data_IF_001429892154
#
_entry.id   IF_001429892154
#
_cell.length_a   1.000
_cell.length_b   1.000
_cell.length_c   1.000
_cell.angle_alpha   90.00
_cell.angle_beta   90.00
_cell.angle_gamma   90.00
#
_symmetry.space_group_name_H-M   'P 1'
#
loop_
_entity.id
_entity.type
_entity.pdbx_description
1 polymer ?
#
# COMPACT_ATOMS: atom_id res chain seq x y z
N UNK A 1 28.58 -13.20 3.98
CA UNK A 1 27.19 -13.10 3.33
C UNK A 1 26.44 -12.82 3.87
N UNK A 2 25.61 -11.05 3.26
CA UNK A 2 24.93 -10.98 3.95
C UNK A 2 23.67 -10.99 3.09
N UNK A 3 22.79 -12.12 3.73
CA UNK A 3 21.08 -11.88 3.28
C UNK A 3 20.09 -10.34 3.21
N UNK A 4 20.12 -10.45 1.99
CA UNK A 4 18.92 -9.29 1.74
C UNK A 4 17.80 -9.91 2.35
N UNK A 5 17.11 -9.78 3.52
CA UNK A 5 16.13 -9.32 3.63
C UNK A 5 15.00 -8.58 3.20
N UNK A 6 14.54 -8.99 2.62
CA UNK A 6 12.91 -8.27 1.77
C UNK A 6 12.58 -6.85 2.11
N UNK A 7 12.08 -6.19 1.22
CA UNK A 7 12.01 -4.82 1.10
C UNK A 7 10.48 -4.44 0.94
N UNK A 8 10.23 -5.51 1.84
CA UNK A 8 8.25 -5.45 2.18
C UNK A 8 7.46 -4.67 3.14
N UNK A 9 8.76 -4.26 3.74
CA UNK A 9 8.35 -3.81 5.42
C UNK A 9 8.46 -2.28 5.25
N UNK A 10 8.53 -1.27 4.60
CA UNK A 10 8.40 -0.13 4.56
C UNK A 10 7.31 0.69 3.97
N UNK A 11 6.23 0.36 3.78
CA UNK A 11 5.08 0.94 3.81
C UNK A 11 4.14 0.88 4.87
N UNK A 12 4.45 0.28 5.79
CA UNK A 12 3.50 -0.32 6.47
C UNK A 12 3.79 0.74 8.08
N UNK A 13 4.25 2.16 8.31
CA UNK A 13 4.00 2.29 10.05
C UNK A 13 4.32 3.61 9.99
N UNK A 14 3.10 4.76 9.17
CA UNK A 14 3.24 5.95 9.54
C UNK A 14 2.12 6.47 10.21
N UNK A 15 1.29 5.34 10.26
CA UNK A 15 -0.32 6.09 10.63
C UNK A 15 -0.99 5.28 12.10
N UNK A 16 0.20 3.93 12.59
CA UNK A 16 0.12 3.68 13.77
C UNK A 16 0.60 3.66 14.83
N UNK A 17 0.30 4.89 16.05
CA UNK A 17 0.71 5.45 17.13
C UNK A 17 -0.27 5.10 17.96
N UNK A 18 -0.31 4.38 18.99
CA UNK A 18 -1.46 4.21 20.30
C UNK A 18 -2.36 4.92 20.27
N UNK A 19 -2.06 6.02 20.01
CA UNK A 19 -3.01 7.46 20.64
C UNK A 19 -4.40 7.24 18.86
N UNK A 20 -3.67 6.90 17.97
CA UNK A 20 -4.50 6.99 16.75
C UNK A 20 -5.45 5.82 16.96
N UNK A 21 -4.85 4.48 17.65
CA UNK A 21 -6.45 3.57 17.91
C UNK A 21 -7.00 3.96 19.13
N UNK A 22 -6.74 4.71 20.04
CA UNK A 22 -7.32 4.82 21.04
C UNK A 22 -8.36 5.65 20.13
N UNK A 23 -8.33 7.08 19.96
CA UNK A 23 -9.25 7.74 19.36
C UNK A 23 -10.20 7.23 18.49
N UNK A 24 -9.67 6.32 17.70
CA UNK A 24 -10.79 5.40 16.89
C UNK A 24 -11.70 4.29 17.58
N UNK A 25 -11.42 3.63 18.89
CA UNK A 25 -11.97 2.78 19.34
C UNK A 25 -12.95 3.81 20.06
N UNK A 26 -12.95 5.23 20.54
CA UNK A 26 -13.63 5.78 21.00
C UNK A 26 -14.65 6.24 20.59
N UNK A 27 -14.51 6.49 18.89
CA UNK A 27 -15.49 6.60 17.74
C UNK A 27 -16.40 5.24 17.94
N UNK A 28 -16.03 4.48 17.47
CA UNK A 28 -16.38 3.00 16.77
C UNK A 28 -17.55 2.65 18.63
N UNK A 29 -17.16 3.45 19.16
CA UNK A 29 -18.34 2.96 20.82
C UNK A 29 -19.12 4.43 20.57
N UNK A 30 -18.95 5.26 20.14
CA UNK A 30 -20.16 6.17 20.35
C UNK A 30 -21.12 6.21 19.73
N UNK A 31 -21.49 5.09 18.45
CA UNK A 31 -22.23 5.03 17.87
C UNK A 31 -23.24 3.76 17.51
N UNK A 32 -23.48 2.90 18.53
CA UNK A 32 -24.54 2.14 18.96
C UNK A 32 -25.66 2.40 19.49
N UNK A 33 -26.89 2.78 18.82
CA UNK A 33 -27.91 3.17 18.63
C UNK A 33 -28.75 1.90 19.72
N UNK A 34 -29.14 1.79 21.22
CA UNK A 34 -30.25 1.24 22.18
C UNK A 34 -31.02 0.12 21.86
N UNK A 35 -31.64 0.65 20.41
CA UNK A 35 -32.65 -0.47 19.92
C UNK A 35 -32.39 -2.20 19.71
N UNK A 36 -31.60 -2.72 20.02
CA UNK A 36 -30.89 -3.96 19.66
C UNK A 36 -31.62 -5.24 20.80
N UNK A 37 -31.98 -4.52 21.64
CA UNK A 37 -32.64 -5.78 22.73
C UNK A 37 -34.20 -5.61 22.84
N UNK A 38 -34.98 -6.18 21.44
CA UNK A 38 -36.35 -6.66 21.95
C UNK A 38 -36.59 -7.83 20.59
N UNK A 39 -36.73 -8.72 20.97
CA UNK A 39 -37.63 -9.76 20.39
C UNK A 39 -36.72 -10.76 19.29
N UNK A 40 -37.00 -11.82 20.09
CA UNK A 40 -36.96 -12.89 19.64
C UNK A 40 -38.50 -13.57 18.71
N UNK A 41 -38.21 -13.14 17.44
CA UNK A 41 -39.18 -13.68 16.49
C UNK A 41 -39.22 -14.47 15.48
N UNK A 42 -39.18 -15.37 15.11
CA UNK A 42 -38.54 -16.44 14.14
C UNK A 42 -39.80 -16.28 12.66
N UNK A 43 -39.34 -14.97 12.09
CA UNK A 43 -40.08 -14.94 10.76
C UNK A 43 -38.99 -15.29 9.56
N UNK A 44 -39.20 -16.56 8.65
CA UNK A 44 -39.10 -16.83 7.44
C UNK A 44 -39.31 -15.55 6.71
N UNK A 45 -37.92 -14.74 6.33
CA UNK A 45 -38.42 -14.06 5.10
C UNK A 45 -37.24 -14.73 4.26
N UNK A 46 -37.34 -14.77 3.05
CA UNK A 46 -36.97 -14.54 1.78
C UNK A 46 -35.42 -13.76 2.02
N UNK A 47 -34.22 -14.85 1.79
CA UNK A 47 -33.00 -13.90 1.76
C UNK A 47 -32.99 -13.45 0.36
N UNK A 48 -33.69 -12.04 -0.08
CA UNK A 48 -33.41 -10.91 -0.92
C UNK A 48 -31.26 -10.77 -0.69
N UNK A 49 -30.67 -11.60 -0.85
CA UNK A 49 -28.84 -11.71 -0.61
C UNK A 49 -28.58 -10.17 -1.11
N UNK A 50 -28.51 -9.36 -0.09
CA UNK A 50 -27.87 -8.21 -0.45
C UNK A 50 -25.83 -8.59 -1.15
N UNK A 51 -25.93 -8.75 -2.34
CA UNK A 51 -24.74 -8.85 -3.07
C UNK A 51 -23.71 -8.19 -1.87
N UNK A 52 -22.61 -8.74 -1.48
CA UNK A 52 -21.09 -7.83 -1.32
C UNK A 52 -20.42 -7.86 -1.86
N UNK A 53 -20.67 -6.91 -2.86
CA UNK A 53 -19.34 -6.71 -4.04
C UNK A 53 -18.23 -6.93 -3.69
N UNK A 54 -18.15 -7.33 -2.16
CA UNK A 54 -16.52 -7.88 -1.67
C UNK A 54 -16.36 -9.60 -2.02
N UNK A 55 -17.43 -10.09 -2.73
CA UNK A 55 -17.57 -11.48 -2.27
C UNK A 55 -17.51 -12.01 -3.91
N UNK A 56 -17.50 -11.21 -4.90
CA UNK A 56 -17.62 -11.35 -6.54
C UNK A 56 -16.18 -11.51 -6.96
N UNK A 57 -15.27 -11.12 -5.95
CA UNK A 57 -13.91 -11.11 -6.56
C UNK A 57 -13.39 -12.80 -7.07
N UNK A 58 -12.83 -12.39 -8.52
CA UNK A 58 -12.46 -14.26 -9.23
C UNK A 58 -11.49 -14.88 -8.28
N UNK A 59 -11.89 -16.09 -7.47
CA UNK A 59 -11.01 -16.85 -7.07
C UNK A 59 -10.05 -17.82 -8.04
N UNK A 60 -8.79 -18.61 -7.11
CA UNK A 60 -8.51 -19.19 -8.15
C UNK A 60 -8.65 -20.78 -8.03
N UNK A 61 -9.25 -21.32 -9.20
CA UNK A 61 -9.37 -22.94 -8.81
C UNK A 61 -8.46 -24.11 -8.33
N UNK A 62 -9.12 -24.43 -7.72
CA UNK A 62 -8.69 -25.88 -6.39
C UNK A 62 -8.44 -27.27 -7.70
N UNK A 63 -7.39 -27.32 -7.46
CA UNK A 63 -6.68 -28.47 -8.04
C UNK A 63 -6.99 -29.45 -7.18
N UNK A 64 -8.47 -30.60 -7.94
CA UNK A 64 -9.29 -31.89 -7.15
C UNK A 64 -8.04 -32.87 -7.11
N UNK A 65 -7.29 -33.27 -7.80
CA UNK A 65 -6.23 -34.22 -7.53
C UNK A 65 -5.53 -34.07 -7.03
N UNK A 66 -4.50 -33.40 -6.84
CA UNK A 66 -3.86 -32.93 -6.23
C UNK A 66 -4.18 -33.06 -4.68
N UNK A 67 -5.60 -32.61 -4.63
CA UNK A 67 -5.89 -32.65 -3.04
C UNK A 67 -6.57 -33.69 -2.49
N UNK A 68 -6.83 -34.87 -3.75
CA UNK A 68 -6.75 -36.18 -3.07
C UNK A 68 -6.12 -36.89 -2.81
N UNK A 69 -5.03 -36.77 -3.57
CA UNK A 69 -3.43 -37.09 -3.45
C UNK A 69 -3.12 -36.59 -1.88
N UNK A 70 -3.29 -35.59 -1.44
CA UNK A 70 -3.43 -35.07 -0.31
C UNK A 70 -3.80 -35.39 1.25
N UNK A 71 -4.83 -36.71 0.43
CA UNK A 71 -5.62 -37.16 1.71
C UNK A 71 -6.93 -36.39 2.03
N UNK A 72 -7.44 -35.64 1.43
CA UNK A 72 -9.02 -34.93 1.48
C UNK A 72 -10.06 -35.74 0.99
N UNK A 73 -10.37 -35.80 1.85
CA UNK A 73 -11.92 -36.66 1.68
C UNK A 73 -13.17 -36.50 0.36
N UNK A 74 -13.99 -37.13 0.65
CA UNK A 74 -15.53 -36.61 -0.90
C UNK A 74 -16.34 -35.56 -0.17
N UNK A 75 -15.85 -35.27 0.90
CA UNK A 75 -16.53 -33.59 1.22
C UNK A 75 -16.04 -32.45 0.80
N UNK A 76 -14.69 -32.52 0.91
CA UNK A 76 -14.13 -31.24 0.40
C UNK A 76 -14.06 -31.48 -1.19
N UNK A 77 -13.99 -32.98 -1.80
CA UNK A 77 -14.13 -33.02 -3.16
C UNK A 77 -15.39 -32.28 -3.68
N UNK A 78 -16.54 -32.52 -3.56
CA UNK A 78 -17.80 -32.22 -3.26
C UNK A 78 -17.93 -30.56 -3.43
N UNK A 79 -17.71 -30.02 -2.33
CA UNK A 79 -16.66 -28.47 -1.87
C UNK A 79 -16.06 -27.64 -3.55
N UNK A 80 -15.26 -28.54 -3.72
CA UNK A 80 -13.93 -28.24 -4.15
C UNK A 80 -15.21 -28.04 -5.94
N UNK A 81 -15.42 -28.67 -6.03
CA UNK A 81 -15.95 -28.96 -7.69
C UNK A 81 -17.32 -27.37 -7.46
N UNK A 82 -18.00 -27.95 -6.92
CA UNK A 82 -18.53 -26.79 -6.36
C UNK A 82 -18.33 -25.28 -6.52
N UNK A 83 -16.77 -24.90 -5.82
CA UNK A 83 -16.43 -23.88 -5.73
C UNK A 83 -15.64 -23.42 -7.50
N UNK A 84 -14.96 -24.55 -7.60
CA UNK A 84 -14.69 -24.43 -9.26
C UNK A 84 -15.86 -24.30 -10.36
N UNK A 85 -16.77 -24.43 -9.88
CA UNK A 85 -17.93 -24.46 -11.18
C UNK A 85 -18.19 -22.67 -11.09
N UNK A 86 -18.44 -22.43 -9.81
CA UNK A 86 -18.68 -21.24 -9.55
C UNK A 86 -17.08 -19.97 -10.11
N UNK A 87 -16.22 -20.40 -9.27
CA UNK A 87 -15.09 -19.41 -9.86
C UNK A 87 -14.87 -19.86 -11.67
N UNK A 88 -15.04 -20.36 -12.10
CA UNK A 88 -14.94 -20.77 -14.16
C UNK A 88 -16.25 -19.93 -14.44
N UNK A 89 -17.33 -19.94 -13.60
CA UNK A 89 -18.48 -18.93 -14.07
C UNK A 89 -18.38 -17.44 -14.11
N UNK A 90 -17.89 -16.85 -13.11
CA UNK A 90 -17.13 -15.53 -12.76
C UNK A 90 -15.74 -15.44 -13.34
N UNK A 91 -14.95 -16.60 -13.89
CA UNK A 91 -14.00 -16.03 -14.50
C UNK A 91 -14.41 -15.81 -16.15
N UNK A 92 -15.43 -16.66 -16.52
CA UNK A 92 -15.71 -16.01 -18.09
C UNK A 92 -16.36 -15.11 -18.10
N UNK A 93 -17.21 -14.48 -16.98
CA UNK A 93 -17.89 -13.26 -16.83
C UNK A 93 -17.26 -12.24 -16.52
N UNK A 94 -15.85 -12.13 -16.17
CA UNK A 94 -14.68 -11.13 -16.03
C UNK A 94 -13.90 -11.28 -17.74
N UNK A 95 -13.91 -12.57 -18.16
CA UNK A 95 -12.99 -12.38 -19.39
C UNK A 95 -14.10 -11.68 -20.47
N UNK A 96 -15.59 -11.94 -20.45
CA UNK A 96 -16.22 -11.04 -21.57
C UNK A 96 -16.57 -9.68 -20.99
N UNK A 97 -16.53 -9.39 -20.16
CA UNK A 97 -16.50 -7.76 -19.37
C UNK A 97 -15.51 -7.33 -19.87
N UNK A 98 -14.39 -7.41 -19.66
CA UNK A 98 -13.22 -6.77 -20.29
C UNK A 98 -13.14 -7.24 -21.92
N UNK A 99 -14.07 -8.07 -22.68
CA UNK A 99 -13.89 -8.19 -24.15
C UNK A 99 -12.88 -9.01 -24.38
N UNK A 100 -12.56 -9.62 -24.07
CA UNK A 100 -10.82 -10.55 -24.18
C UNK A 100 -12.00 -11.63 -25.40
N UNK A 101 -11.03 -12.04 -26.61
CA UNK A 101 -11.48 -12.46 -27.48
C UNK A 101 -10.14 -13.78 -27.35
N UNK A 102 -9.46 -13.41 -27.50
CA UNK A 102 -8.00 -14.39 -27.12
C UNK A 102 -7.37 -14.09 -26.06
N UNK A 103 -7.10 -15.40 -25.32
CA UNK A 103 -5.70 -15.72 -24.02
C UNK A 103 -4.61 -14.87 -24.15
N UNK A 104 -4.07 -14.47 -25.81
CA UNK A 104 -3.12 -13.30 -25.61
C UNK A 104 -3.27 -11.58 -25.36
N UNK A 105 -4.63 -11.43 -25.67
CA UNK A 105 -5.54 -10.26 -25.13
C UNK A 105 -5.17 -9.95 -23.92
N UNK A 106 -5.86 -11.44 -23.13
CA UNK A 106 -5.60 -11.43 -21.39
C UNK A 106 -4.17 -11.48 -21.09
N UNK A 107 -3.55 -12.21 -21.56
CA UNK A 107 -1.99 -11.81 -21.70
C UNK A 107 -1.45 -10.30 -21.55
N UNK A 108 -1.36 -9.92 -22.46
CA UNK A 108 -1.14 -8.59 -22.74
C UNK A 108 -1.94 -7.35 -21.43
N UNK A 109 -3.31 -7.62 -21.62
CA UNK A 109 -3.96 -6.62 -20.44
C UNK A 109 -3.55 -6.78 -18.94
N UNK A 110 -2.52 -8.46 -18.32
CA UNK A 110 -2.01 -8.68 -17.18
C UNK A 110 -0.88 -7.75 -17.38
N UNK A 111 -0.07 -7.89 -18.51
CA UNK A 111 1.19 -6.83 -18.70
C UNK A 111 1.20 -5.85 -18.22
N UNK A 112 0.30 -5.17 -19.06
CA UNK A 112 0.08 -3.71 -19.58
C UNK A 112 -0.69 -3.18 -17.91
N UNK A 113 -1.20 -3.96 -16.88
CA UNK A 113 -2.17 -3.70 -15.53
C UNK A 113 -0.52 -3.65 -14.48
N UNK A 114 0.51 -4.88 -15.07
CA UNK A 114 1.29 -4.71 -14.09
C UNK A 114 2.60 -3.91 -14.60
N UNK A 115 2.79 -3.04 -15.44
CA UNK A 115 3.63 -1.85 -15.53
C UNK A 115 3.17 -1.05 -15.41
N UNK A 116 1.50 -0.48 -15.65
CA UNK A 116 0.88 0.70 -14.72
C UNK A 116 1.32 0.93 -13.35
N UNK A 117 1.01 -0.53 -12.58
CA UNK A 117 1.23 -0.60 -11.03
C UNK A 117 2.40 -0.37 -10.81
N UNK A 118 3.25 -0.65 -11.56
CA UNK A 118 4.96 -0.82 -10.92
C UNK A 118 5.55 1.13 -11.36
N UNK A 119 4.58 1.54 -12.39
CA UNK A 119 4.84 2.88 -12.90
C UNK A 119 4.63 3.91 -11.52
N UNK A 120 3.38 3.47 -10.97
CA UNK A 120 2.62 4.28 -9.99
C UNK A 120 3.71 3.97 -8.58
N UNK A 121 4.02 2.91 -8.68
CA UNK A 121 4.66 2.45 -7.63
C UNK A 121 6.46 3.21 -7.21
N UNK A 122 6.99 3.55 -8.48
CA UNK A 122 7.99 3.97 -8.61
C UNK A 122 7.59 5.45 -8.60
N UNK A 123 6.67 6.31 -8.73
CA UNK A 123 6.57 7.39 -8.45
C UNK A 123 6.37 7.65 -6.90
N UNK A 124 5.43 6.80 -6.26
CA UNK A 124 5.30 6.69 -5.32
C UNK A 124 6.48 7.14 -4.07
N UNK A 125 7.42 5.85 -4.31
CA UNK A 125 8.79 5.94 -4.04
C UNK A 125 9.72 7.66 -4.25
N UNK A 126 9.54 7.82 -5.09
CA UNK A 126 10.51 9.48 -5.79
C UNK A 126 9.63 10.06 -4.81
N UNK A 127 8.08 10.49 -5.07
CA UNK A 127 7.40 11.10 -3.70
C UNK A 127 7.97 10.69 -2.42
N UNK A 128 7.93 9.77 -1.53
CA UNK A 128 8.28 9.39 -0.15
C UNK A 128 9.77 9.76 0.08
N UNK A 129 10.75 9.95 -1.32
CA UNK A 129 12.19 10.42 -0.59
C UNK A 129 12.09 11.79 -1.13
N UNK A 130 11.31 12.62 -2.12
CA UNK A 130 11.26 13.90 -1.51
C UNK A 130 10.80 14.61 -0.59
N UNK A 131 9.49 13.61 0.07
CA UNK A 131 8.72 14.20 0.60
C UNK A 131 9.85 13.94 2.52
N UNK A 132 10.53 13.09 2.31
CA UNK A 132 11.86 13.14 3.16
C UNK A 132 12.66 14.09 3.80
N UNK A 133 13.20 14.26 2.47
CA UNK A 133 13.56 15.57 2.22
C UNK A 133 13.48 16.69 2.51
N UNK A 134 12.30 17.01 2.44
CA UNK A 134 11.24 18.31 2.82
C UNK A 134 10.96 17.92 4.25
N UNK A 135 11.45 16.88 4.73
CA UNK A 135 11.14 16.69 6.49
C UNK A 135 11.86 17.18 6.91
N UNK A 136 13.52 16.34 6.23
CA UNK A 136 14.73 16.73 6.97
C UNK A 136 15.01 17.87 7.11
N UNK A 137 14.70 19.01 5.90
CA UNK A 137 15.15 20.27 5.60
C UNK A 137 14.36 20.74 7.06
N UNK A 138 13.17 20.55 7.05
CA UNK A 138 11.88 21.43 7.89
C UNK A 138 12.93 21.26 9.29
N UNK A 139 13.34 20.09 9.39
CA UNK A 139 13.49 19.51 10.88
C UNK A 139 15.25 20.66 11.35
N UNK A 140 16.21 20.68 10.12
CA UNK A 140 17.43 21.61 10.41
C UNK A 140 17.06 23.13 10.13
N UNK A 141 16.02 23.67 9.94
CA UNK A 141 15.44 25.03 9.50
C UNK A 141 14.94 25.16 11.28
N UNK A 142 14.22 24.66 11.81
CA UNK A 142 13.46 24.74 13.16
C UNK A 142 14.79 24.66 14.06
N UNK A 143 15.37 23.58 13.88
CA UNK A 143 17.12 23.16 14.95
C UNK A 143 17.35 24.96 14.56
N UNK A 144 18.10 25.07 13.08
CA UNK A 144 18.83 26.50 13.22
C UNK A 144 18.12 27.46 13.79
N UNK A 145 16.96 27.44 13.64
CA UNK A 145 16.23 28.87 14.21
C UNK A 145 15.83 28.92 15.39
N UNK A 146 15.88 27.77 16.45
CA UNK A 146 15.84 27.53 17.65
C UNK A 146 17.64 28.35 18.41
N UNK A 147 18.19 27.94 17.74
CA UNK A 147 19.93 28.86 18.30
C UNK A 147 19.80 30.03 17.40
N UNK A 148 19.07 30.90 16.89
CA UNK A 148 19.01 32.28 17.06
C UNK A 148 19.27 33.31 18.47
N UNK A 149 18.78 33.32 19.29
CA UNK A 149 19.12 33.72 20.13
C UNK A 149 20.85 33.62 20.78
N UNK A 150 21.47 31.84 20.89
CA UNK A 150 22.34 32.10 21.02
C UNK A 150 23.70 32.66 19.92
N UNK A 151 23.30 32.36 18.68
CA UNK A 151 23.75 33.38 17.47
C UNK A 151 23.98 34.80 17.97
N UNK A 152 22.67 35.64 18.47
CA UNK A 152 22.86 37.65 17.96
C UNK A 152 23.71 37.34 19.42
N UNK A 153 22.92 36.26 20.73
CA UNK A 153 24.05 36.83 21.68
C UNK A 153 25.45 37.07 21.91
N UNK A 154 26.40 36.08 20.89
CA UNK A 154 27.68 35.93 20.86
C UNK A 154 27.83 37.09 20.13
N UNK A 155 26.89 37.51 18.59
CA UNK A 155 27.41 38.89 17.90
C UNK A 155 27.34 40.03 19.04
N UNK A 156 26.39 40.26 19.80
CA UNK A 156 26.37 41.34 21.04
C UNK A 156 28.16 41.36 22.20
N UNK A 157 28.65 40.33 22.13
CA UNK A 157 30.09 40.29 22.70
C UNK A 157 30.92 41.02 22.00
N UNK A 158 31.98 42.16 22.65
CA UNK A 158 32.33 43.29 22.33
C UNK A 158 33.87 42.73 22.03
N UNK A 159 34.40 42.29 23.46
CA UNK A 159 35.56 41.79 23.42
C UNK A 159 36.01 40.04 23.11
N UNK A 160 37.02 39.70 22.42
CA UNK A 160 37.26 37.86 22.24
C UNK A 160 37.03 37.33 23.41
N UNK A 161 37.50 37.55 24.77
CA UNK A 161 37.45 36.88 25.76
C UNK A 161 36.10 36.71 26.27
N UNK A 162 35.30 37.63 25.67
CA UNK A 162 33.83 37.35 26.38
C UNK A 162 32.96 36.50 25.45
N UNK A 163 33.23 36.35 24.12
CA UNK A 163 33.35 35.62 22.88
C UNK A 163 33.21 33.83 23.07
N UNK A 164 34.38 33.83 23.77
CA UNK A 164 35.06 32.39 24.39
C UNK A 164 34.40 31.85 25.15
N UNK A 165 33.91 32.76 26.53
CA UNK A 165 33.80 32.43 27.37
C UNK A 165 31.96 32.31 27.29
N UNK A 166 31.13 33.17 26.22
CA UNK A 166 29.79 33.19 25.91
C UNK A 166 29.79 31.61 24.86
N UNK A 167 30.66 31.45 24.27
CA UNK A 167 30.62 30.26 23.34
C UNK A 167 30.57 29.26 24.27
N UNK A 168 31.36 28.68 25.38
CA UNK A 168 31.45 27.67 26.06
C UNK A 168 30.41 27.96 26.90
N UNK A 169 29.73 28.61 27.27
CA UNK A 169 28.55 28.59 28.12
C UNK A 169 27.28 28.22 27.60
N UNK A 170 27.39 28.16 25.87
CA UNK A 170 25.99 27.72 24.87
C UNK A 170 27.09 27.11 23.99
N UNK A 171 27.31 26.10 24.47
CA UNK A 171 28.32 25.18 23.24
C UNK A 171 27.17 24.43 22.68
N UNK A 172 25.98 23.62 23.06
CA UNK A 172 25.27 23.23 22.77
C UNK A 172 24.25 23.58 21.64
N UNK A 173 24.33 25.00 22.15
CA UNK A 173 23.69 25.66 20.92
C UNK A 173 24.03 26.10 19.48
N UNK A 174 25.71 26.06 19.63
CA UNK A 174 26.80 26.19 18.68
C UNK A 174 26.48 25.16 18.22
N UNK A 175 26.81 23.81 18.46
CA UNK A 175 27.03 22.73 18.10
C UNK A 175 26.08 22.31 16.65
N UNK A 176 24.53 22.26 17.65
CA UNK A 176 23.15 22.61 16.73
C UNK A 176 23.27 23.18 15.55
N UNK A 177 23.40 24.50 15.72
CA UNK A 177 23.88 25.77 14.80
C UNK A 177 24.53 25.35 13.88
N UNK A 178 26.22 24.74 13.76
CA UNK A 178 27.10 24.21 12.89
C UNK A 178 26.49 23.15 12.71
N UNK A 179 26.07 22.32 12.96
CA UNK A 179 25.64 20.77 12.27
C UNK A 179 24.03 21.67 10.82
N UNK A 180 23.79 22.19 11.78
CA UNK A 180 22.54 22.70 10.34
C UNK A 180 23.10 23.51 9.44
N UNK A 181 24.13 24.42 9.32
CA UNK A 181 24.61 24.94 8.52
C UNK A 181 25.50 24.10 7.57
N UNK A 182 26.09 22.87 7.85
CA UNK A 182 26.77 21.91 7.38
C UNK A 182 26.01 21.06 6.33
N UNK A 183 24.88 21.01 6.87
CA UNK A 183 23.49 20.40 6.13
C UNK A 183 22.74 21.32 4.85
N UNK A 184 23.02 22.75 5.64
CA UNK A 184 22.29 23.79 4.30
C UNK A 184 23.64 23.48 3.54
N UNK A 185 24.87 23.50 3.76
CA UNK A 185 25.59 24.09 2.52
C UNK A 185 26.21 22.73 1.44
N UNK A 186 26.09 21.62 2.61
CA UNK A 186 25.82 20.21 1.68
C UNK A 186 25.15 19.92 0.86
N UNK A 187 23.58 20.73 1.04
CA UNK A 187 22.55 20.40 -0.31
C UNK A 187 22.31 22.12 -0.89
N UNK A 188 23.43 22.70 -0.89
CA UNK A 188 23.15 23.82 -1.47
C UNK A 188 22.01 25.07 -1.45
N UNK A 189 21.72 24.93 0.39
CA UNK A 189 20.34 25.91 1.14
C UNK A 189 21.59 27.55 0.82
N UNK A 190 20.91 28.48 0.08
CA UNK A 190 21.76 29.51 -0.27
C UNK A 190 20.61 30.71 0.69
N UNK A 191 19.71 30.17 0.42
CA UNK A 191 18.36 31.38 1.09
C UNK A 191 17.76 30.31 1.84
N UNK A 192 17.14 30.41 3.29
CA UNK A 192 16.31 29.32 4.50
C UNK A 192 15.13 29.60 3.71
N UNK A 193 14.20 28.69 3.31
CA UNK A 193 12.89 28.29 3.11
C UNK A 193 11.71 29.10 3.91
N UNK A 194 10.96 29.67 4.08
CA UNK A 194 9.72 30.22 5.12
C UNK A 194 9.33 29.33 5.68
N UNK A 195 9.65 29.09 7.08
CA UNK A 195 8.86 27.66 7.49
C UNK A 195 7.20 27.55 7.45
N UNK A 196 6.51 28.40 7.40
CA UNK A 196 4.90 28.05 6.91
C UNK A 196 4.99 27.62 5.36
N UNK A 197 5.73 28.07 4.63
CA UNK A 197 5.99 27.87 2.91
C UNK A 197 6.79 26.16 2.72
N UNK A 198 6.97 25.58 4.07
CA UNK A 198 7.98 24.61 3.66
C UNK A 198 6.98 23.65 4.03
N UNK A 199 6.17 23.90 5.56
CA UNK A 199 4.91 23.39 5.67
C UNK A 199 3.97 23.10 4.73
N UNK A 200 3.69 24.07 3.78
CA UNK A 200 2.34 24.03 2.94
C UNK A 200 2.96 22.99 1.71
N UNK A 201 4.35 23.10 1.30
CA UNK A 201 4.88 22.15 0.39
C UNK A 201 4.99 20.72 0.90
N UNK A 202 5.16 20.24 1.98
CA UNK A 202 4.95 19.17 2.91
C UNK A 202 3.63 18.38 2.69
N UNK A 203 2.66 19.48 3.11
CA UNK A 203 1.70 19.08 3.17
C UNK A 203 1.13 18.74 1.62
N UNK A 204 1.11 19.36 0.82
CA UNK A 204 1.31 19.18 -0.95
C UNK A 204 1.58 17.65 -1.45
N UNK A 205 2.54 17.81 -0.47
CA UNK A 205 3.31 16.19 -1.30
C UNK A 205 2.50 15.14 -0.61
N UNK A 206 1.98 15.12 0.59
CA UNK A 206 1.19 14.43 1.30
C UNK A 206 -0.27 14.05 0.42
N UNK A 207 -0.68 15.33 0.39
CA UNK A 207 -2.03 14.91 -0.31
C UNK A 207 -1.78 14.38 -1.61
N UNK A 208 -0.50 14.63 -2.19
CA UNK A 208 -0.50 14.43 -3.71
C UNK A 208 -0.07 12.96 -3.60
N UNK A 209 0.46 12.27 -2.54
CA UNK A 209 1.37 11.13 -2.39
C UNK A 209 -0.42 10.10 -1.69
N UNK A 210 -1.16 10.73 -1.04
CA UNK A 210 -2.44 10.11 -0.52
C UNK A 210 -3.10 9.73 -2.13
N UNK A 211 -3.57 10.64 -2.89
CA UNK A 211 -3.98 10.17 -4.08
C UNK A 211 -3.14 9.05 -4.87
N UNK A 212 -1.88 8.77 -4.76
CA UNK A 212 -1.17 8.31 -5.90
C UNK A 212 -1.09 6.72 -5.40
N UNK A 213 -1.38 6.91 -3.62
CA UNK A 213 -1.99 5.59 -3.14
C UNK A 213 -2.89 4.87 -3.27
N UNK A 214 -3.64 5.28 -3.74
CA UNK A 214 -5.27 5.15 -3.97
C UNK A 214 -5.15 4.43 -5.58
N UNK A 215 -4.89 5.01 -6.21
CA UNK A 215 -4.43 4.79 -7.52
C UNK A 215 -3.73 3.45 -7.54
N UNK A 216 -2.70 3.68 -6.94
CA UNK A 216 -1.91 2.50 -6.83
C UNK A 216 -2.53 1.13 -6.11
N UNK A 217 -3.60 1.48 -5.43
CA UNK A 217 -4.03 0.07 -4.76
C UNK A 217 -5.22 -0.05 -5.43
N UNK A 218 -6.00 0.45 -6.83
CA UNK A 218 -7.02 0.50 -7.50
C UNK A 218 -6.00 -0.75 -8.71
N UNK A 219 -4.95 -0.55 -9.13
CA UNK A 219 -4.30 -0.80 -10.30
C UNK A 219 -3.88 -2.22 -9.82
N UNK A 220 -3.13 -2.29 -8.60
CA UNK A 220 -2.64 -3.64 -7.82
C UNK A 220 -4.24 -4.71 -7.87
N UNK A 221 -5.40 -3.99 -7.36
CA UNK A 221 -6.15 -5.16 -7.31
C UNK A 221 -6.72 -5.40 -8.80
N UNK A 222 -6.67 -4.43 -9.79
CA UNK A 222 -7.09 -4.81 -10.77
C UNK A 222 -5.89 -5.78 -11.95
N UNK A 223 -4.57 -5.73 -11.24
CA UNK A 223 -3.45 -6.71 -12.09
C UNK A 223 -4.16 -8.45 -11.17
N UNK A 224 -3.78 -8.50 -10.00
CA UNK A 224 -4.69 -9.87 -9.18
C UNK A 224 -5.50 -10.30 -9.25
N UNK A 225 -7.05 -9.56 -10.32
CA UNK A 225 -7.74 -10.01 -10.95
C UNK A 225 -7.38 -10.42 -11.62
N UNK A 226 -6.69 -9.78 -12.69
CA UNK A 226 -6.50 -10.34 -14.77
C UNK A 226 -5.48 -11.35 -14.20
N UNK A 227 -4.43 -11.08 -13.09
CA UNK A 227 -3.88 -12.67 -13.24
C UNK A 227 -4.35 -14.30 -12.48
N UNK A 228 -5.48 -14.08 -12.01
CA UNK A 228 -6.08 -14.87 -11.71
C UNK A 228 -6.98 -15.43 -12.63
N UNK A 229 -7.62 -14.32 -13.59
CA UNK A 229 -8.66 -14.83 -14.64
C UNK A 229 -7.70 -15.48 -15.21
N UNK A 230 -5.98 -14.96 -15.65
CA UNK A 230 -5.01 -15.84 -16.59
C UNK A 230 -4.92 -17.23 -16.23
N UNK A 231 -4.55 -17.46 -14.92
CA UNK A 231 -4.19 -18.83 -14.69
C UNK A 231 -5.37 -19.56 -14.30
N UNK A 232 -6.87 -19.06 -14.15
CA UNK A 232 -7.92 -20.10 -14.09
C UNK A 232 -8.34 -20.15 -15.56
N UNK A 233 -8.11 -19.46 -16.42
CA UNK A 233 -8.15 -19.44 -18.31
C UNK A 233 -6.90 -20.47 -18.43
N UNK A 234 -5.66 -20.97 -18.07
CA UNK A 234 -5.08 -20.95 -18.63
C UNK A 234 -5.22 -22.81 -18.09
N UNK A 235 -5.72 -23.21 -16.74
CA UNK A 235 -6.13 -24.20 -16.03
C UNK A 235 -6.97 -25.04 -16.56
N UNK A 236 -8.52 -24.49 -17.13
CA UNK A 236 -9.15 -24.63 -18.08
C UNK A 236 -8.85 -25.03 -19.47
N UNK A 237 -7.97 -24.80 -20.18
CA UNK A 237 -7.48 -25.01 -21.27
C UNK A 237 -6.65 -26.18 -20.85
N UNK A 238 -5.53 -26.16 -20.10
CA UNK A 238 -4.84 -27.39 -19.96
C UNK A 238 -5.50 -28.59 -19.85
N UNK A 239 -6.70 -28.33 -19.40
CA UNK A 239 -7.40 -29.55 -18.80
C UNK A 239 -8.08 -30.65 -19.88
N UNK A 240 -8.28 -29.42 -21.12
CA UNK A 240 -9.50 -29.91 -22.79
C UNK A 240 -8.01 -30.76 -23.39
N UNK A 241 -7.04 -30.44 -23.44
CA UNK A 241 -5.67 -30.91 -24.16
C UNK A 241 -5.79 -32.63 -23.92
N UNK A 242 -5.65 -32.86 -22.78
CA UNK A 242 -5.00 -34.25 -22.11
C UNK A 242 -6.80 -35.17 -22.97
N UNK A 243 -7.61 -34.66 -22.66
CA UNK A 243 -8.78 -35.20 -23.33
C UNK A 243 -8.97 -35.48 -24.66
N UNK A 244 -8.81 -34.68 -25.43
CA UNK A 244 -8.58 -34.79 -27.22
C UNK A 244 -7.89 -35.47 -27.17
N UNK A 245 -6.45 -35.67 -26.89
CA UNK A 245 -5.66 -36.54 -27.15
C UNK A 245 -5.73 -38.12 -26.75
N UNK A 246 -6.43 -38.21 -25.97
CA UNK A 246 -7.33 -39.71 -25.29
C UNK A 246 -8.13 -39.83 -26.66
N UNK A 247 -9.28 -39.17 -26.80
CA UNK A 247 -10.17 -39.31 -28.16
C UNK A 247 -9.30 -39.83 -29.43
N UNK A 248 -8.78 -39.25 -29.63
CA UNK A 248 -8.16 -39.33 -30.90
C UNK A 248 -7.50 -40.75 -31.03
N UNK A 249 -6.84 -41.10 -29.75
CA UNK A 249 -5.44 -42.51 -29.78
C UNK A 249 -6.92 -43.40 -29.86
N UNK A 250 -8.59 -43.63 -29.45
CA UNK A 250 -9.10 -44.16 -29.58
C UNK A 250 -9.90 -44.96 -30.89
N UNK A 251 -9.93 -44.04 -32.07
CA UNK A 251 -10.13 -43.80 -33.26
C UNK A 251 -9.27 -44.57 -34.77
N UNK A 252 -8.28 -44.91 -33.78
CA UNK A 252 -7.28 -46.08 -34.73
C UNK A 252 -6.86 -46.84 -34.35
#
# INVERSE_FOLDING_TARGET
PLRLVGSEMCIRDSRYTPQHQAARAAEQTAAIPEYLHAGKGRLQGEKTGKIDPRQDSVQRLVDIEQKKAEGKGRGYERWATMHNLKQMAATLNVYQEYGFTSPEQLEAAVDTAYQEMRQTSGELKALETKLQGKRELRQQVLAYAKTKPARDGLKAQKSEKARAAYRQANESDFIIADAAARYFKAHGITNLPARKALQAEIEQLISEKDGLYNTYHEQKQRFKELQTVKRNIDQILRREEPRRRKEQSHER
#
